data_IF_204050451032
#
_entry.id   IF_204050451032
#
_cell.length_a   1.000
_cell.length_b   1.000
_cell.length_c   1.000
_cell.angle_alpha   90.00
_cell.angle_beta   90.00
_cell.angle_gamma   90.00
#
_symmetry.space_group_name_H-M   'P 1'
#
loop_
_entity.id
_entity.type
_entity.pdbx_description
1 polymer ?
#
# COMPACT_ATOMS: atom_id res chain seq x y z
N UNK A 1 -13.97 40.14 0.77
CA UNK A 1 -13.79 38.41 0.68
C UNK A 1 -12.75 37.91 -0.16
N UNK A 2 -11.66 37.36 0.57
CA UNK A 2 -10.28 37.13 -0.08
C UNK A 2 -10.48 35.56 -0.48
N UNK A 3 -10.62 35.78 -2.07
CA UNK A 3 -10.39 33.91 -3.17
C UNK A 3 -8.81 33.80 -2.24
N UNK A 4 -8.99 32.77 -1.42
CA UNK A 4 -7.54 32.01 -1.50
C UNK A 4 -7.38 31.53 -2.39
N UNK A 5 -6.34 31.39 -3.42
CA UNK A 5 -6.24 30.79 -4.21
C UNK A 5 -5.92 29.48 -3.67
N UNK A 6 -6.15 28.87 -4.26
CA UNK A 6 -6.29 27.54 -3.82
C UNK A 6 -5.42 26.62 -5.25
N UNK A 7 -3.90 26.98 -5.04
CA UNK A 7 -3.24 26.62 -6.06
C UNK A 7 -2.47 25.08 -5.78
N UNK A 8 -3.23 23.74 -6.03
CA UNK A 8 -2.70 22.69 -5.58
C UNK A 8 -1.61 22.53 -6.33
N UNK A 9 -0.23 22.67 -5.62
CA UNK A 9 0.93 22.61 -5.88
C UNK A 9 1.05 21.03 -6.36
N UNK A 10 0.88 20.98 -7.59
CA UNK A 10 1.00 19.27 -8.46
C UNK A 10 2.60 18.78 -8.40
N UNK A 11 3.20 18.02 -7.43
CA UNK A 11 4.37 17.90 -7.29
C UNK A 11 5.05 16.92 -8.54
N UNK A 12 5.55 17.11 -9.47
CA UNK A 12 5.86 16.13 -10.42
C UNK A 12 7.24 15.52 -10.14
N UNK A 13 7.19 14.04 -9.78
CA UNK A 13 8.57 13.42 -9.39
C UNK A 13 9.17 12.41 -10.78
N UNK A 14 10.14 12.55 -10.92
CA UNK A 14 10.43 11.81 -11.75
C UNK A 14 11.34 10.47 -11.13
N UNK A 15 9.88 8.85 -11.27
CA UNK A 15 10.07 7.68 -10.96
C UNK A 15 11.54 6.97 -10.83
N UNK A 16 12.57 7.15 -11.67
CA UNK A 16 13.53 7.00 -12.08
C UNK A 16 15.27 7.19 -11.35
N UNK A 17 14.34 8.66 -10.40
CA UNK A 17 15.64 9.19 -9.83
C UNK A 17 15.27 9.07 -8.46
N UNK A 18 13.74 9.13 -7.75
CA UNK A 18 13.60 8.94 -6.38
C UNK A 18 13.31 7.80 -5.97
N UNK A 19 13.92 6.72 -5.43
CA UNK A 19 13.65 6.02 -4.80
C UNK A 19 12.42 6.07 -3.32
N UNK A 20 11.34 5.05 -3.75
CA UNK A 20 10.15 5.20 -2.92
C UNK A 20 10.44 3.66 -1.46
N UNK A 21 10.30 4.27 -0.67
CA UNK A 21 10.94 3.70 0.50
C UNK A 21 10.03 2.72 1.31
N UNK A 22 8.82 3.40 1.68
CA UNK A 22 7.88 3.01 2.51
C UNK A 22 6.46 2.45 2.04
N UNK A 23 5.31 2.45 2.71
CA UNK A 23 3.49 2.42 1.95
C UNK A 23 2.98 3.08 2.87
N UNK A 24 2.06 3.91 2.35
CA UNK A 24 1.32 4.81 3.15
C UNK A 24 -0.26 4.33 3.03
N UNK A 25 -0.41 3.70 1.95
CA UNK A 25 -2.03 3.26 1.13
C UNK A 25 -1.04 2.45 0.07
N UNK A 26 -2.52 1.17 0.16
CA UNK A 26 -2.88 0.51 -0.43
C UNK A 26 -4.26 0.20 -1.26
N UNK A 27 -4.22 0.21 -2.69
CA UNK A 27 -5.78 0.29 -3.49
C UNK A 27 -5.48 -0.89 -3.70
N UNK A 28 -6.85 -1.53 -4.04
CA UNK A 28 -6.95 -2.93 -4.08
C UNK A 28 -8.30 -3.07 -4.80
N UNK A 29 -7.97 -3.30 -6.38
CA UNK A 29 -8.79 -3.35 -7.25
C UNK A 29 -9.08 -4.90 -8.05
N UNK A 30 -10.52 -5.22 -8.01
CA UNK A 30 -11.08 -6.82 -9.06
C UNK A 30 -11.71 -6.23 -10.07
N UNK A 31 -11.17 -7.22 -10.60
CA UNK A 31 -12.08 -7.59 -12.49
C UNK A 31 -12.37 -9.18 -12.21
N UNK A 32 -13.11 -9.17 -13.57
CA UNK A 32 -13.13 -10.64 -13.74
C UNK A 32 -11.60 -11.73 -13.77
N UNK A 33 -11.09 -11.07 -14.29
CA UNK A 33 -10.05 -12.05 -14.66
C UNK A 33 -8.84 -12.03 -13.42
N UNK A 34 -8.48 -10.70 -12.56
CA UNK A 34 -7.51 -10.70 -11.41
C UNK A 34 -7.95 -9.55 -10.80
N UNK A 35 -6.78 -9.61 -9.71
CA UNK A 35 -6.87 -8.57 -8.45
C UNK A 35 -5.51 -7.54 -8.96
N UNK A 36 -5.91 -6.26 -8.83
CA UNK A 36 -4.43 -5.50 -8.63
C UNK A 36 -4.08 -4.89 -7.44
N UNK A 37 -3.27 -4.55 -6.80
CA UNK A 37 -2.71 -3.74 -5.66
C UNK A 37 -2.04 -2.76 -6.21
N UNK A 38 -2.42 -1.98 -5.88
CA UNK A 38 -1.35 -0.31 -6.36
C UNK A 38 -1.24 0.07 -4.98
N UNK A 39 0.34 -0.20 -4.31
CA UNK A 39 0.98 0.42 -3.65
C UNK A 39 1.34 1.80 -3.94
N UNK A 40 0.84 2.85 -2.69
CA UNK A 40 1.38 3.86 -3.00
C UNK A 40 1.98 4.86 -1.92
N UNK A 41 2.79 5.69 -1.99
CA UNK A 41 2.96 6.35 -1.50
C UNK A 41 2.55 7.92 -1.59
N UNK A 42 3.05 8.92 -0.10
CA UNK A 42 2.33 10.35 -0.06
C UNK A 42 3.75 11.16 -0.94
N UNK A 43 4.14 12.06 -1.63
CA UNK A 43 4.99 12.71 -2.05
C UNK A 43 4.98 13.87 -1.45
N UNK A 44 6.00 14.13 -0.62
CA UNK A 44 6.06 15.52 0.26
C UNK A 44 5.04 16.01 0.92
N UNK A 45 4.55 16.82 1.72
CA UNK A 45 3.56 17.61 2.57
C UNK A 45 2.15 17.47 1.41
N UNK A 46 2.26 17.65 0.17
CA UNK A 46 1.04 17.36 -0.51
C UNK A 46 0.19 16.08 -0.43
N UNK A 47 -1.19 16.51 -1.15
CA UNK A 47 -2.36 15.08 -0.56
C UNK A 47 -1.76 13.92 -2.10
N UNK A 48 -0.93 14.35 -2.82
CA UNK A 48 -1.10 13.58 -4.06
C UNK A 48 -0.20 11.77 -3.47
N UNK A 49 -0.97 10.75 -3.98
CA UNK A 49 -0.20 9.78 -3.72
C UNK A 49 0.29 9.19 -5.13
N UNK A 50 1.17 8.84 -5.21
CA UNK A 50 1.90 8.07 -6.15
C UNK A 50 1.91 6.79 -6.21
N UNK A 51 1.49 6.01 -7.24
CA UNK A 51 1.99 4.69 -7.33
C UNK A 51 3.10 4.15 -7.13
N UNK A 52 3.91 3.68 -6.63
CA UNK A 52 5.26 2.67 -6.09
C UNK A 52 5.43 1.42 -7.06
N UNK A 53 4.34 0.32 -6.65
CA UNK A 53 4.64 -0.75 -6.88
C UNK A 53 3.31 -1.32 -7.36
N UNK A 54 2.99 -2.14 -8.36
CA UNK A 54 1.52 -2.33 -9.03
C UNK A 54 2.24 -4.21 -8.85
N UNK A 55 0.96 -5.05 -8.47
CA UNK A 55 1.14 -6.34 -8.20
C UNK A 55 -0.36 -6.62 -8.36
N UNK A 56 -0.05 -7.52 -9.62
CA UNK A 56 -1.50 -8.17 -10.99
C UNK A 56 -1.27 -9.74 -10.57
N UNK A 57 -2.75 -9.99 -9.64
CA UNK A 57 -2.33 -11.49 -9.79
C UNK A 57 -3.77 -11.78 -10.38
N UNK A 58 -4.09 -12.58 -11.31
CA UNK A 58 -5.06 -13.99 -11.09
C UNK A 58 -5.94 -13.98 -10.35
N UNK A 59 -7.01 -14.51 -10.69
CA UNK A 59 -8.17 -14.94 -9.07
C UNK A 59 -7.23 -15.69 -8.14
N UNK A 60 -7.65 -16.99 -9.74
CA UNK A 60 -6.41 -17.79 -8.66
C UNK A 60 -5.11 -17.76 -7.24
N UNK A 61 -4.37 -17.09 -8.31
CA UNK A 61 -2.81 -16.43 -7.32
C UNK A 61 -3.71 -15.72 -6.28
N UNK A 62 -4.54 -14.94 -6.15
CA UNK A 62 -4.78 -13.84 -5.41
C UNK A 62 -5.90 -14.77 -4.32
N UNK A 63 -6.27 -15.95 -4.76
CA UNK A 63 -6.70 -16.80 -3.20
C UNK A 63 -5.46 -17.38 -2.31
N UNK A 64 -5.09 -18.10 -3.80
CA UNK A 64 -3.39 -18.71 -3.03
C UNK A 64 -2.34 -17.60 -1.69
N UNK A 65 -2.09 -16.42 -2.44
CA UNK A 65 -1.80 -15.35 -1.64
C UNK A 65 -2.73 -15.14 -0.53
N UNK A 66 -3.83 -14.70 -0.15
CA UNK A 66 -4.95 -14.39 0.98
C UNK A 66 -4.45 -15.64 1.97
N UNK A 67 -4.74 -16.98 1.40
CA UNK A 67 -4.63 -17.89 2.42
C UNK A 67 -3.30 -18.03 2.96
N UNK A 68 -2.03 -17.93 2.03
CA UNK A 68 -0.59 -17.82 2.52
C UNK A 68 -0.30 -16.68 3.79
N UNK A 69 -1.04 -15.31 3.23
CA UNK A 69 -1.19 -14.00 4.17
C UNK A 69 -1.82 -14.35 5.86
N UNK A 70 -2.99 -15.02 5.63
CA UNK A 70 -3.68 -15.26 6.72
C UNK A 70 -3.46 -16.24 7.46
N UNK A 71 -2.67 -17.35 7.17
CA UNK A 71 -1.45 -18.46 7.95
C UNK A 71 -0.73 -17.49 8.56
N UNK A 72 0.21 -16.73 7.75
CA UNK A 72 1.15 -16.19 8.62
C UNK A 72 0.85 -15.22 9.51
N UNK A 73 -0.56 -14.01 9.67
CA UNK A 73 -0.72 -13.20 10.98
C UNK A 73 -0.95 -14.04 11.66
N UNK A 74 -1.75 -15.34 11.82
CA UNK A 74 -2.37 -16.47 12.83
C UNK A 74 -0.95 -16.39 13.89
N UNK A 75 0.42 -17.31 12.87
CA UNK A 75 1.60 -17.87 13.36
C UNK A 75 1.99 -16.36 14.59
N UNK A 76 1.67 -15.20 13.96
CA UNK A 76 2.38 -14.07 14.53
C UNK A 76 1.45 -13.77 16.03
N UNK A 77 0.29 -13.93 15.81
CA UNK A 77 -0.44 -13.23 17.02
C UNK A 77 -0.01 -14.27 18.27
N UNK A 78 -0.02 -15.79 18.10
CA UNK A 78 -0.02 -16.79 18.81
C UNK A 78 1.78 -17.01 19.25
N UNK A 79 2.82 -15.91 18.92
CA UNK A 79 3.63 -15.85 19.61
C UNK A 79 4.22 -14.25 20.80
N UNK A 80 2.66 -13.84 21.20
CA UNK A 80 3.11 -12.39 21.74
C UNK A 80 2.95 -12.79 23.59
N UNK A 81 2.71 -14.28 23.82
CA UNK A 81 3.24 -14.77 25.29
C UNK A 81 4.26 -15.46 25.58
N UNK A 82 5.14 -14.66 25.38
CA UNK A 82 6.59 -15.36 26.47
C UNK A 82 7.02 -14.12 27.45
N UNK A 83 6.38 -13.87 28.53
CA UNK A 83 7.32 -12.26 29.11
C UNK A 83 6.50 -12.39 30.36
N UNK A 84 6.13 -13.66 31.31
CA UNK A 84 5.78 -13.76 32.71
C UNK A 84 5.73 -15.26 33.03
N UNK A 85 7.42 -15.15 33.74
CA UNK A 85 7.71 -15.90 35.20
C UNK A 85 8.24 -15.78 36.20
N UNK A 86 8.41 -14.95 36.97
CA UNK A 86 8.49 -14.98 38.19
C UNK A 86 10.00 -13.93 38.50
#
# INVERSE_FOLDING_TARGET
>A
MADKDNSQFQINVDPKTTPILYTDVIFMNTNEDGLMLDVCQKIGSTNQLQVVARIGMSRIHAKKFIKKLSELLVMTEGKSQTGEKN
#
